data_IF_752760932962
#
_entry.id   IF_752760932962
#
_cell.length_a   1.000
_cell.length_b   1.000
_cell.length_c   1.000
_cell.angle_alpha   90.00
_cell.angle_beta   90.00
_cell.angle_gamma   90.00
#
_symmetry.space_group_name_H-M   'P 1'
#
loop_
_entity.id
_entity.type
_entity.pdbx_description
1 polymer ?
#
# COMPACT_ATOMS: atom_id res chain seq x y z
N UNK A 1 19.17 7.36 4.94
CA UNK A 1 18.32 6.78 4.48
C UNK A 1 16.96 5.73 4.96
N UNK A 2 17.66 5.53 6.11
CA UNK A 2 16.94 4.58 7.24
C UNK A 2 15.89 5.51 7.75
N UNK A 3 16.46 6.80 8.18
CA UNK A 3 15.67 7.99 8.86
C UNK A 3 14.07 8.44 7.82
N UNK A 4 14.88 8.63 6.64
CA UNK A 4 13.55 9.11 5.60
C UNK A 4 13.18 7.95 5.19
N UNK A 5 13.05 6.44 5.33
CA UNK A 5 12.27 5.19 5.16
C UNK A 5 10.90 5.09 6.30
N UNK A 6 11.40 5.60 7.25
CA UNK A 6 10.79 5.85 8.67
C UNK A 6 9.89 7.06 8.38
N UNK A 7 10.17 8.19 7.96
CA UNK A 7 9.31 9.07 7.19
C UNK A 7 8.25 8.65 6.41
N UNK A 8 8.57 7.86 5.14
CA UNK A 8 7.91 7.73 4.46
C UNK A 8 6.65 6.40 5.07
N UNK A 9 7.02 5.57 5.85
CA UNK A 9 5.88 4.76 6.39
C UNK A 9 5.22 5.44 6.98
N UNK A 10 5.36 6.09 7.92
CA UNK A 10 4.41 7.05 8.73
C UNK A 10 3.39 7.92 8.09
N UNK A 11 3.97 8.95 7.09
CA UNK A 11 2.91 9.19 5.99
C UNK A 11 2.00 8.48 5.24
N UNK A 12 2.74 7.11 4.93
CA UNK A 12 0.81 6.14 4.69
C UNK A 12 0.63 5.88 5.63
N UNK A 13 0.64 5.79 6.90
CA UNK A 13 0.19 4.91 7.66
C UNK A 13 0.19 3.97 7.57
N UNK A 14 1.58 3.19 7.85
CA UNK A 14 1.75 1.86 7.90
C UNK A 14 1.07 0.72 8.65
N UNK A 15 1.13 1.17 9.90
CA UNK A 15 0.05 0.63 10.54
C UNK A 15 -1.44 0.33 10.36
N UNK A 16 -1.78 0.74 9.77
CA UNK A 16 -3.42 1.20 8.90
C UNK A 16 -2.98 -0.70 7.86
N UNK A 17 -1.88 -0.44 7.06
CA UNK A 17 -2.33 -1.37 6.30
C UNK A 17 -2.36 -3.04 6.81
N UNK A 18 -2.08 -2.72 8.06
CA UNK A 18 -1.60 -3.92 8.93
C UNK A 18 -3.29 -4.11 8.96
N UNK A 19 -3.97 -3.58 9.71
CA UNK A 19 -5.61 -3.40 9.90
C UNK A 19 -6.10 -3.78 8.41
N UNK A 20 -5.92 -3.71 7.36
CA UNK A 20 -6.20 -4.19 6.46
C UNK A 20 -6.02 -6.00 5.79
N UNK A 21 -5.17 -6.46 6.52
CA UNK A 21 -4.43 -7.36 6.41
C UNK A 21 -5.72 -8.75 6.89
N UNK A 22 -6.38 -8.30 7.91
CA UNK A 22 -7.61 -9.40 8.40
C UNK A 22 -8.70 -9.65 7.55
N UNK A 23 -9.16 -8.48 6.48
CA UNK A 23 -10.00 -8.91 5.21
C UNK A 23 -9.45 -9.10 3.91
N UNK A 24 -8.41 -9.00 4.08
CA UNK A 24 -7.75 -8.99 2.77
C UNK A 24 -7.46 -10.56 2.78
N UNK A 25 -7.41 -11.58 3.93
CA UNK A 25 -6.79 -12.61 4.41
C UNK A 25 -8.57 -13.45 4.47
N UNK A 26 -9.43 -12.84 4.44
CA UNK A 26 -10.91 -13.55 4.51
C UNK A 26 -11.01 -13.94 3.43
N UNK A 27 -10.92 -12.33 2.47
CA UNK A 27 -11.52 -13.18 1.21
C UNK A 27 -10.56 -14.12 0.34
N UNK A 28 -9.19 -14.35 0.83
CA UNK A 28 -8.69 -15.46 0.19
C UNK A 28 -9.07 -16.80 0.74
N UNK A 29 -8.96 -16.63 2.38
CA UNK A 29 -9.96 -18.21 2.80
C UNK A 29 -11.55 -18.18 2.12
N UNK A 30 -11.91 -17.41 1.89
CA UNK A 30 -13.64 -17.43 1.09
C UNK A 30 -13.27 -18.50 -0.22
N UNK A 31 -12.03 -17.36 -0.65
CA UNK A 31 -11.95 -17.63 -2.68
C UNK A 31 -11.49 -19.56 -2.47
N UNK A 32 -10.44 -20.04 -1.34
CA UNK A 32 -9.97 -21.12 -1.61
C UNK A 32 -10.93 -22.51 -0.80
N UNK A 33 -12.39 -21.39 -0.07
CA UNK A 33 -13.34 -22.55 0.35
C UNK A 33 -14.21 -22.91 -0.44
N UNK A 34 -14.76 -21.85 -1.03
CA UNK A 34 -16.29 -21.56 -1.59
C UNK A 34 -16.15 -22.50 -3.28
N UNK A 35 -16.80 -23.14 -3.29
CA UNK A 35 -16.66 -23.89 -4.97
C UNK A 35 -17.57 -22.72 -6.29
N UNK A 36 -16.81 -23.15 -6.85
CA UNK A 36 -17.18 -21.74 -8.42
C UNK A 36 -17.56 -23.10 -9.02
N UNK A 37 -18.26 -22.44 -10.31
CA UNK A 37 -18.20 -23.58 -11.72
C UNK A 37 -17.29 -24.46 -12.38
N UNK A 38 -16.24 -23.38 -12.09
CA UNK A 38 -14.63 -24.05 -12.41
C UNK A 38 -13.66 -25.27 -11.28
N UNK A 39 -14.32 -24.85 -10.53
CA UNK A 39 -13.96 -25.74 -8.69
C UNK A 39 -13.67 -24.86 -8.20
N UNK A 40 -12.49 -25.36 -6.80
CA UNK A 40 -11.97 -24.70 -5.98
C UNK A 40 -10.58 -24.17 -6.40
N UNK A 41 -10.25 -22.75 -6.02
CA UNK A 41 -8.80 -22.56 -6.19
C UNK A 41 -8.17 -23.06 -5.14
N UNK A 42 -7.27 -23.64 -5.76
CA UNK A 42 -5.97 -24.19 -4.76
C UNK A 42 -5.33 -23.51 -4.16
N UNK A 43 -4.86 -23.85 -2.98
CA UNK A 43 -4.39 -23.24 -2.07
C UNK A 43 -2.87 -23.25 -2.45
N UNK A 44 -2.12 -21.97 -2.92
CA UNK A 44 -0.16 -21.68 -3.05
C UNK A 44 0.00 -20.90 -2.06
N UNK A 45 1.10 -21.51 -1.65
CA UNK A 45 2.17 -20.17 -0.92
C UNK A 45 2.60 -19.01 -1.90
N UNK A 46 2.69 -19.26 -3.20
CA UNK A 46 2.76 -18.20 -3.82
C UNK A 46 1.88 -17.02 -4.06
N UNK A 47 0.86 -17.86 -4.33
CA UNK A 47 -0.45 -16.72 -4.08
C UNK A 47 -0.70 -15.91 -2.73
N UNK A 48 -0.30 -16.63 -1.80
CA UNK A 48 -0.65 -15.97 -0.52
C UNK A 48 0.76 -14.81 -0.21
N UNK A 49 1.81 -14.82 -0.88
CA UNK A 49 3.19 -14.32 -0.95
C UNK A 49 2.49 -13.14 -2.11
N UNK A 50 1.91 -12.88 -3.00
CA UNK A 50 0.98 -12.46 -3.64
C UNK A 50 0.39 -11.76 -3.31
N UNK A 51 -0.59 -11.83 -2.67
CA UNK A 51 -1.61 -11.10 -1.66
C UNK A 51 -0.91 -10.10 -1.07
N UNK A 52 -0.34 -10.40 -0.07
CA UNK A 52 0.55 -9.61 1.17
C UNK A 52 1.43 -8.59 0.11
N UNK A 53 2.08 -8.53 -1.00
CA UNK A 53 2.52 -7.94 -1.72
C UNK A 53 1.89 -7.04 -2.43
N UNK A 54 1.01 -7.57 -3.20
CA UNK A 54 -0.18 -6.35 -3.60
C UNK A 54 -0.84 -5.59 -2.49
N UNK A 55 -0.71 -6.14 -1.60
CA UNK A 55 -1.80 -5.26 -0.66
C UNK A 55 -1.19 -3.83 -0.07
N UNK A 56 0.41 -4.27 -0.15
CA UNK A 56 1.55 -3.79 0.88
C UNK A 56 1.63 -2.55 -0.65
N UNK A 57 1.84 -3.04 -1.84
CA UNK A 57 1.98 -1.75 -2.45
C UNK A 57 0.93 -1.35 -3.49
N UNK A 58 -0.19 -1.59 -3.46
CA UNK A 58 -1.93 -0.89 -3.66
C UNK A 58 -1.68 -0.14 -2.51
N UNK A 59 -1.88 -0.42 -1.70
CA UNK A 59 -2.29 0.77 -0.40
C UNK A 59 -1.17 2.03 -0.53
N UNK A 60 0.48 1.17 -0.33
CA UNK A 60 1.60 2.32 -0.36
C UNK A 60 1.24 3.48 -1.26
N UNK A 61 1.09 2.54 -2.55
CA UNK A 61 0.78 3.83 -3.56
C UNK A 61 -0.52 4.75 -3.44
N UNK A 62 -1.45 4.10 -3.45
CA UNK A 62 -2.36 5.22 -3.65
C UNK A 62 -2.47 6.04 -1.92
N UNK A 63 -1.62 5.50 -1.04
CA UNK A 63 -1.89 6.48 0.02
C UNK A 63 -0.94 7.40 -0.18
N UNK A 64 0.00 7.91 -0.52
CA UNK A 64 1.42 8.00 -0.97
C UNK A 64 1.19 9.12 -1.83
N UNK A 65 -0.03 8.70 -3.00
CA UNK A 65 -0.33 9.84 -4.20
C UNK A 65 -1.33 10.54 -3.58
N UNK A 66 -2.16 10.00 -2.69
CA UNK A 66 -3.08 10.67 -1.52
C UNK A 66 -2.33 12.19 -1.15
N UNK A 67 -1.01 11.74 -0.82
CA UNK A 67 -0.32 12.76 0.15
C UNK A 67 0.03 13.39 -0.93
N UNK A 68 1.02 13.42 -2.00
CA UNK A 68 1.06 14.21 -3.01
C UNK A 68 0.38 15.28 -3.56
N UNK A 69 -1.42 14.41 -3.92
CA UNK A 69 -2.10 15.47 -4.43
C UNK A 69 -2.80 16.73 -3.53
N UNK A 70 -2.49 16.23 -2.27
CA UNK A 70 -3.06 17.19 -1.18
C UNK A 70 -2.48 17.95 -0.60
N UNK A 71 -1.02 17.84 -0.98
CA UNK A 71 0.28 18.37 -0.19
C UNK A 71 -0.19 20.01 -0.17
N UNK A 72 -0.90 21.06 -0.63
CA UNK A 72 -1.25 21.98 -0.35
C UNK A 72 -2.52 22.23 0.20
N UNK A 73 -3.33 21.66 0.08
CA UNK A 73 -4.61 21.91 0.33
C UNK A 73 -4.29 21.11 2.03
N UNK A 74 -3.51 20.25 2.36
CA UNK A 74 -3.00 19.87 3.80
C UNK A 74 -2.26 21.00 4.46
N UNK A 75 -1.08 21.66 3.79
CA UNK A 75 -0.95 22.75 4.69
C UNK A 75 -1.30 24.09 4.60
N UNK A 76 -2.82 23.99 4.31
CA UNK A 76 -3.48 25.29 4.31
C UNK A 76 -4.47 24.73 5.52
N UNK A 77 -4.43 23.95 5.45
CA UNK A 77 -5.04 23.16 7.08
C UNK A 77 -4.88 23.18 8.04
N UNK A 78 -5.12 23.21 9.26
CA UNK A 78 -4.14 23.40 10.05
C UNK A 78 -4.11 21.68 10.97
N UNK A 79 -5.21 21.23 11.09
CA UNK A 79 -5.17 19.70 11.47
C UNK A 79 -3.98 18.96 10.78
N UNK A 80 -3.61 19.17 9.29
CA UNK A 80 -3.22 18.21 7.82
C UNK A 80 -1.58 19.27 7.46
N UNK A 81 -1.04 20.66 8.17
CA UNK A 81 -0.16 21.22 7.78
C UNK A 81 1.01 20.37 8.43
N UNK A 82 0.93 19.93 9.90
CA UNK A 82 1.97 18.79 10.39
C UNK A 82 2.36 17.65 9.54
N UNK A 83 1.48 17.48 8.42
CA UNK A 83 2.11 16.42 7.76
C UNK A 83 3.53 16.31 6.99
N UNK A 84 3.97 15.08 6.96
CA UNK A 84 5.70 14.97 6.31
C UNK A 84 5.62 15.75 5.30
N UNK A 85 4.82 15.65 3.88
CA UNK A 85 5.19 16.57 2.62
C UNK A 85 4.89 18.00 2.88
N UNK A 86 3.59 18.49 3.42
CA UNK A 86 3.26 20.20 3.72
C UNK A 86 4.59 20.44 4.57
N UNK A 87 4.78 20.06 5.68
CA UNK A 87 5.78 20.42 6.95
C UNK A 87 7.09 20.40 6.36
N UNK A 88 7.26 19.76 4.97
CA UNK A 88 8.84 19.86 4.20
C UNK A 88 9.75 18.47 4.63
N UNK A 89 9.43 17.46 5.38
CA UNK A 89 10.12 16.98 5.86
C UNK A 89 10.12 15.66 5.63
N UNK A 90 9.54 15.94 4.15
CA UNK A 90 9.76 14.74 2.93
C UNK A 90 9.80 15.58 1.98
N UNK A 91 10.54 15.40 0.61
CA UNK A 91 10.91 15.87 -0.45
C UNK A 91 9.66 15.57 -1.48
N UNK A 92 8.98 16.29 -2.10
CA UNK A 92 8.24 15.84 -3.26
C UNK A 92 8.79 14.73 -4.03
N UNK A 93 9.76 14.94 -4.69
CA UNK A 93 11.08 13.61 -5.09
C UNK A 93 10.99 12.51 -4.61
N UNK A 94 10.99 12.44 -3.44
CA UNK A 94 10.79 11.43 -2.47
C UNK A 94 9.60 10.51 -2.60
N UNK A 95 8.72 11.60 -2.36
CA UNK A 95 7.39 10.82 -2.22
C UNK A 95 7.14 10.58 -3.64
N UNK A 96 7.06 10.85 -4.98
CA UNK A 96 7.13 10.75 -5.99
C UNK A 96 7.43 9.01 -6.51
N UNK A 97 8.68 9.36 -6.07
CA UNK A 97 9.85 7.99 -6.14
C UNK A 97 9.51 6.71 -5.08
N UNK A 98 8.85 7.18 -3.97
CA UNK A 98 8.33 5.53 -3.46
C UNK A 98 7.12 5.51 -4.11
N UNK A 99 6.01 6.67 -4.53
CA UNK A 99 5.01 6.13 -5.20
C UNK A 99 4.76 5.10 -6.54
N UNK A 100 6.07 5.65 -7.40
CA UNK A 100 6.99 4.52 -8.40
C UNK A 100 7.00 3.10 -7.99
N UNK A 101 7.56 3.43 -6.83
CA UNK A 101 7.93 2.00 -6.66
C UNK A 101 7.01 1.18 -6.00
N UNK A 102 6.52 1.98 -4.79
CA UNK A 102 5.08 1.13 -4.54
C UNK A 102 3.83 0.55 -5.60
N UNK A 103 4.15 1.25 -7.06
CA UNK A 103 2.81 0.68 -7.82
C UNK A 103 3.74 -0.23 -8.18
N UNK A 104 5.35 -0.43 -8.61
CA UNK A 104 5.96 -1.26 -9.17
C UNK A 104 5.83 -2.96 -8.61
N UNK A 105 6.38 -2.42 -7.36
CA UNK A 105 5.80 -3.64 -6.16
C UNK A 105 4.48 -4.15 -6.33
N UNK A 106 3.62 -3.22 -6.58
CA UNK A 106 1.79 -4.18 -6.64
C UNK A 106 2.13 -4.79 -8.23
N UNK A 107 2.46 -4.36 -8.67
CA UNK A 107 2.51 -5.02 -10.39
C UNK A 107 3.22 -6.32 -10.30
N UNK A 108 4.42 -6.13 -10.11
CA UNK A 108 5.28 -7.51 -9.68
C UNK A 108 4.37 -8.90 -8.63
N UNK A 109 3.93 -8.25 -7.49
CA UNK A 109 2.92 -9.03 -7.07
C UNK A 109 2.01 -9.21 -7.62
N UNK A 110 1.39 -8.76 -8.26
CA UNK A 110 0.42 -9.28 -9.52
C UNK A 110 0.75 -10.59 -10.58
N UNK A 111 2.16 -10.85 -11.00
CA UNK A 111 2.27 -12.09 -11.55
C UNK A 111 2.87 -13.36 -11.09
N UNK A 112 2.49 -12.96 -9.86
CA UNK A 112 2.59 -14.17 -8.58
C UNK A 112 1.90 -15.28 -8.85
N UNK A 113 0.49 -14.86 -9.47
CA UNK A 113 -0.83 -15.14 -9.50
C UNK A 113 -1.02 -16.17 -10.95
N UNK A 114 0.58 -15.82 -11.94
CA UNK A 114 0.57 -16.52 -13.39
C UNK A 114 0.79 -17.86 -13.61
#
# INVERSE_FOLDING_TARGET
MLPQLKKLLEMIRFSHTIFALPFALLAAVMAWSVPDPEGLVSFRWLHFVGILICMVGARSAAMAFNRLVDREIDGENPRTAGRHLPAGDLSVASVVSFTVLSTLLFVIGTCFFL
#
